data_IF_114580502285
#
_entry.id   IF_114580502285
#
_cell.length_a   1.000
_cell.length_b   1.000
_cell.length_c   1.000
_cell.angle_alpha   90.00
_cell.angle_beta   90.00
_cell.angle_gamma   90.00
#
_symmetry.space_group_name_H-M   'P 1'
#
loop_
_entity.id
_entity.type
_entity.pdbx_description
1 polymer ?
#
# COMPACT_ATOMS: atom_id res chain seq x y z
N UNK A 1 -12.72 -21.39 17.05
CA UNK A 1 -12.80 -19.64 15.69
C UNK A 1 -11.73 -19.14 16.84
N UNK A 2 -10.55 -18.74 15.90
CA UNK A 2 -9.45 -17.48 16.33
C UNK A 2 -10.38 -16.37 16.24
N UNK A 3 -10.51 -15.72 17.72
CA UNK A 3 -11.55 -14.66 17.29
C UNK A 3 -10.26 -13.03 17.26
N UNK A 4 -10.57 -12.93 16.13
CA UNK A 4 -9.79 -11.37 15.33
C UNK A 4 -9.36 -10.67 16.67
N UNK A 5 -7.94 -10.52 16.98
CA UNK A 5 -7.62 -9.61 17.33
C UNK A 5 -6.88 -8.27 17.49
N UNK A 6 -7.74 -7.20 17.43
CA UNK A 6 -7.39 -5.93 16.80
C UNK A 6 -6.08 -5.58 16.86
N UNK A 7 -5.04 -5.29 15.66
CA UNK A 7 -3.45 -4.92 16.26
C UNK A 7 -2.55 -5.89 16.04
N UNK A 8 -3.30 -6.88 15.86
CA UNK A 8 -2.05 -7.85 15.83
C UNK A 8 -1.46 -8.04 14.20
N UNK A 9 -0.40 -8.75 14.27
CA UNK A 9 0.43 -9.03 13.10
C UNK A 9 -0.58 -10.02 12.52
N UNK A 10 -1.13 -9.91 11.21
CA UNK A 10 -1.94 -11.02 10.58
C UNK A 10 -1.26 -11.28 9.28
N UNK A 11 -0.02 -11.04 8.99
CA UNK A 11 0.99 -11.38 7.85
C UNK A 11 2.28 -11.66 8.31
N UNK A 12 2.41 -12.61 7.34
CA UNK A 12 4.04 -14.01 7.65
C UNK A 12 4.84 -12.85 6.79
N UNK A 13 6.32 -12.67 6.38
CA UNK A 13 7.22 -12.80 5.63
C UNK A 13 7.15 -12.54 4.36
N UNK A 14 6.20 -13.66 3.64
CA UNK A 14 5.99 -13.59 2.54
C UNK A 14 4.93 -12.34 1.77
N UNK A 15 3.86 -12.21 3.00
CA UNK A 15 2.89 -11.08 2.74
C UNK A 15 3.70 -10.00 2.79
N UNK A 16 4.55 -9.52 4.37
CA UNK A 16 5.02 -8.60 4.35
C UNK A 16 5.92 -7.81 2.92
N UNK A 17 6.68 -9.04 2.31
CA UNK A 17 7.42 -8.30 1.35
C UNK A 17 6.48 -8.33 -0.32
N UNK A 18 5.54 -8.71 -0.15
CA UNK A 18 4.32 -8.32 -1.18
C UNK A 18 3.90 -7.08 -0.97
N UNK A 19 3.66 -6.92 0.01
CA UNK A 19 3.27 -5.51 0.57
C UNK A 19 4.12 -4.27 0.21
N UNK A 20 5.55 -4.40 0.64
CA UNK A 20 6.79 -4.03 0.25
C UNK A 20 7.27 -3.71 -0.91
N UNK A 21 6.79 -4.51 -1.72
CA UNK A 21 6.88 -4.56 -3.40
C UNK A 21 5.93 -3.44 -3.87
N UNK A 22 4.93 -3.96 -3.58
CA UNK A 22 4.04 -2.95 -4.22
C UNK A 22 3.53 -1.60 -3.84
N UNK A 23 3.78 -1.36 -2.52
CA UNK A 23 3.84 -0.60 -2.07
C UNK A 23 5.33 0.98 -2.50
N UNK A 24 6.43 0.16 -3.30
CA UNK A 24 7.81 0.89 -3.73
C UNK A 24 7.21 1.03 -5.18
N UNK A 25 6.54 0.12 -5.61
CA UNK A 25 5.83 0.39 -6.86
C UNK A 25 5.02 0.88 -6.98
N UNK A 26 3.83 1.36 -6.74
CA UNK A 26 3.00 2.53 -6.41
C UNK A 26 3.57 4.04 -6.41
N UNK A 27 4.81 3.83 -5.42
CA UNK A 27 5.30 4.93 -5.17
C UNK A 27 5.98 5.64 -6.13
N UNK A 28 6.68 4.67 -6.47
CA UNK A 28 7.53 4.70 -8.00
C UNK A 28 6.85 5.05 -9.16
N UNK A 29 5.68 4.90 -9.30
CA UNK A 29 4.66 4.99 -10.62
C UNK A 29 4.24 6.25 -10.16
N UNK A 30 3.78 6.78 -8.72
CA UNK A 30 3.39 8.20 -8.83
C UNK A 30 4.07 9.06 -9.33
N UNK A 31 5.18 9.09 -8.64
CA UNK A 31 6.75 9.42 -8.98
C UNK A 31 6.82 9.56 -10.78
N UNK A 32 6.90 8.97 -11.47
CA UNK A 32 7.00 8.84 -13.10
C UNK A 32 5.74 9.44 -13.62
N UNK A 33 4.58 9.75 -12.99
CA UNK A 33 3.36 10.27 -13.50
C UNK A 33 3.50 11.16 -13.64
N UNK A 34 3.84 12.28 -11.94
CA UNK A 34 3.93 13.53 -11.48
C UNK A 34 5.29 14.15 -12.12
N UNK A 35 6.70 12.81 -12.81
CA UNK A 35 7.63 13.48 -13.99
C UNK A 35 6.47 13.83 -15.14
N UNK A 36 6.38 12.87 -15.62
CA UNK A 36 5.18 13.47 -16.91
C UNK A 36 4.46 14.77 -17.08
N UNK A 37 3.35 15.16 -15.52
CA UNK A 37 2.95 16.03 -15.69
C UNK A 37 3.20 17.32 -15.63
N UNK A 38 4.74 17.17 -15.25
CA UNK A 38 5.82 18.70 -15.24
C UNK A 38 6.21 18.88 -16.53
N UNK A 39 6.72 17.89 -17.24
CA UNK A 39 7.21 18.16 -18.87
C UNK A 39 6.08 18.54 -19.43
N UNK A 40 4.75 18.16 -19.57
CA UNK A 40 3.73 18.50 -20.49
C UNK A 40 2.85 19.42 -19.95
N UNK A 41 3.39 20.56 -19.31
CA UNK A 41 2.63 21.41 -18.42
C UNK A 41 1.11 21.56 -17.98
N UNK A 42 0.96 20.45 -17.68
CA UNK A 42 -0.51 19.84 -17.28
C UNK A 42 -1.62 20.39 -16.62
N UNK A 43 -2.60 20.93 -16.32
CA UNK A 43 -3.24 21.47 -15.62
C UNK A 43 -2.84 20.48 -13.92
N UNK A 44 -2.69 21.79 -13.33
CA UNK A 44 -2.46 21.16 -11.59
C UNK A 44 -3.59 20.81 -10.76
N UNK A 45 -4.58 20.44 -11.21
CA UNK A 45 -6.02 20.15 -11.00
C UNK A 45 -5.66 18.25 -10.93
N UNK A 46 -5.27 17.76 -12.10
CA UNK A 46 -4.83 16.75 -12.73
C UNK A 46 -3.76 16.08 -11.69
N UNK A 47 -2.93 16.38 -10.74
CA UNK A 47 -2.30 16.08 -9.15
C UNK A 47 -2.86 15.47 -8.55
N UNK A 48 -4.05 15.68 -8.08
CA UNK A 48 -5.06 15.34 -6.84
C UNK A 48 -4.69 13.71 -7.60
N UNK A 49 -5.11 12.97 -8.88
CA UNK A 49 -5.17 11.81 -9.11
C UNK A 49 -3.72 10.96 -8.45
N UNK A 50 -2.51 11.98 -8.21
CA UNK A 50 -1.39 11.03 -7.79
C UNK A 50 -2.08 10.72 -6.32
N UNK A 51 -3.19 11.09 -5.54
CA UNK A 51 -3.23 10.64 -3.93
C UNK A 51 -3.43 8.94 -4.27
N UNK A 52 -3.75 8.74 -5.19
CA UNK A 52 -4.28 7.49 -5.41
C UNK A 52 -3.30 6.56 -5.22
N UNK A 53 -2.67 6.62 -6.16
CA UNK A 53 -1.07 5.53 -5.98
C UNK A 53 -0.53 5.80 -4.69
N UNK A 54 -0.23 6.95 -4.16
CA UNK A 54 0.44 7.20 -3.33
C UNK A 54 -0.05 6.70 -1.82
N UNK A 55 -1.61 6.96 -1.62
CA UNK A 55 -2.06 6.39 -0.89
C UNK A 55 -2.31 4.64 -0.32
N UNK A 56 -2.64 4.16 -1.77
CA UNK A 56 -2.33 2.71 -1.76
C UNK A 56 -0.96 2.34 -1.78
N UNK A 57 -0.38 3.04 -2.58
CA UNK A 57 1.38 2.69 -1.61
C UNK A 57 1.72 2.77 -0.31
N UNK A 58 1.58 3.77 -0.15
CA UNK A 58 1.68 4.21 1.73
C UNK A 58 0.58 3.32 2.55
N UNK A 59 -0.05 3.17 2.39
CA UNK A 59 -1.14 2.13 3.21
C UNK A 59 -0.44 0.36 3.30
N UNK A 60 0.39 0.34 2.02
CA UNK A 60 0.93 -0.99 1.54
C UNK A 60 2.47 -1.50 2.48
N UNK A 61 2.98 -0.24 2.34
CA UNK A 61 4.42 0.12 3.27
C UNK A 61 4.53 -0.17 4.69
N UNK A 62 2.77 0.73 4.97
CA UNK A 62 2.65 0.11 6.52
C UNK A 62 2.42 -0.93 6.81
N UNK A 63 1.77 -1.78 6.05
CA UNK A 63 1.33 -2.82 6.28
C UNK A 63 2.43 -3.85 6.61
N UNK A 64 3.52 -3.67 5.22
CA UNK A 64 4.86 -3.98 5.47
C UNK A 64 5.79 -4.31 6.52
N UNK A 65 5.59 -2.97 7.25
CA UNK A 65 6.43 -2.63 8.13
C UNK A 65 5.66 -3.10 9.54
N UNK A 66 4.60 -3.27 9.97
CA UNK A 66 3.66 -3.39 11.05
C UNK A 66 3.16 -5.11 10.90
N UNK A 67 3.33 -5.32 9.97
CA UNK A 67 2.86 -7.15 9.41
C UNK A 67 1.41 -7.64 9.67
N UNK A 68 0.74 -6.24 9.11
CA UNK A 68 -0.66 -6.29 9.80
C UNK A 68 -0.96 -5.70 7.92
N UNK A 69 -2.17 -6.49 8.02
CA UNK A 69 -2.89 -6.68 6.11
C UNK A 69 -4.72 -6.44 6.59
N UNK A 70 -4.75 -4.87 6.39
CA UNK A 70 -6.36 -4.39 6.93
C UNK A 70 -7.37 -5.02 6.39
N UNK A 71 -7.53 -5.89 4.36
CA UNK A 71 -7.97 -6.88 4.15
C UNK A 71 -8.11 -8.12 4.96
N UNK A 72 -7.04 -8.60 5.30
CA UNK A 72 -6.99 -9.96 6.09
C UNK A 72 -7.88 -9.83 7.56
N UNK A 73 -7.83 -8.48 8.02
CA UNK A 73 -8.26 -8.33 9.31
C UNK A 73 -9.90 -7.85 9.26
N UNK A 74 -10.39 -7.45 8.03
CA UNK A 74 -11.96 -7.52 8.01
C UNK A 74 -12.38 -9.03 7.22
N UNK A 75 -11.91 -9.89 7.12
CA UNK A 75 -11.86 -11.17 6.51
C UNK A 75 -11.55 -12.34 7.80
N UNK A 76 -10.90 -12.18 9.22
CA UNK A 76 -10.58 -12.67 10.32
C UNK A 76 -9.82 -13.55 9.72
N UNK A 77 -8.41 -13.09 8.81
CA UNK A 77 -7.71 -13.96 8.21
C UNK A 77 -5.83 -13.91 8.89
N UNK A 78 -5.56 -15.09 9.66
CA UNK A 78 -4.08 -14.75 9.57
C UNK A 78 -3.72 -15.21 8.71
N UNK A 79 -2.69 -14.90 7.58
CA UNK A 79 -1.55 -15.79 7.04
C UNK A 79 0.16 -15.83 7.71
N UNK A 80 0.28 -16.27 8.48
CA UNK A 80 1.60 -16.14 8.70
C UNK A 80 2.81 -16.46 8.27
N UNK A 81 2.42 -17.37 7.32
CA UNK A 81 3.64 -17.90 6.26
C UNK A 81 4.49 -17.02 5.13
#
# INVERSE_FOLDING_TARGET
MAEYEAGLCNIGPKGRLQRAVFGALAVAFAIGVWGVFRLNAAPSAYLLLLFVPLFAGFVAIFEAALGFCVVYATRGVYDLR
#
